data_IF_152665384586
#
_entry.id   IF_152665384586
#
_cell.length_a   1.000
_cell.length_b   1.000
_cell.length_c   1.000
_cell.angle_alpha   90.00
_cell.angle_beta   90.00
_cell.angle_gamma   90.00
#
_symmetry.space_group_name_H-M   'P 1'
#
loop_
_entity.id
_entity.type
_entity.pdbx_description
1 polymer ?
#
# COMPACT_ATOMS: atom_id res chain seq x y z
N UNK A 1 -30.44 14.16 -13.72
CA UNK A 1 -29.95 13.91 -13.12
C UNK A 1 -29.63 12.82 -12.25
N UNK A 2 -29.75 11.65 -12.91
CA UNK A 2 -29.04 10.11 -13.32
C UNK A 2 -28.10 10.04 -13.62
N UNK A 3 -27.75 10.48 -14.83
CA UNK A 3 -26.27 10.66 -15.00
C UNK A 3 -25.21 11.55 -14.44
N UNK A 4 -25.15 12.71 -13.44
CA UNK A 4 -24.61 13.30 -12.87
C UNK A 4 -24.51 12.41 -11.75
N UNK A 5 -25.69 11.71 -11.09
CA UNK A 5 -25.24 10.80 -9.76
C UNK A 5 -24.46 9.55 -10.32
N UNK A 6 -24.83 9.07 -11.11
CA UNK A 6 -23.88 7.81 -11.84
C UNK A 6 -22.56 8.67 -12.06
N UNK A 7 -21.99 9.43 -12.33
CA UNK A 7 -20.71 9.96 -12.67
C UNK A 7 -20.04 10.23 -10.93
N UNK A 8 -21.16 10.81 -10.47
CA UNK A 8 -19.89 11.06 -9.15
C UNK A 8 -19.46 9.49 -8.08
N UNK A 9 -20.34 8.93 -8.30
CA UNK A 9 -20.83 7.58 -7.49
C UNK A 9 -19.11 6.91 -8.62
N UNK A 10 -19.02 6.68 -9.96
CA UNK A 10 -17.97 6.19 -10.72
C UNK A 10 -16.82 7.08 -10.14
N UNK A 11 -16.66 8.35 -9.58
CA UNK A 11 -15.39 8.80 -9.54
C UNK A 11 -15.16 8.41 -7.63
N UNK A 12 -15.61 8.31 -7.07
CA UNK A 12 -15.96 8.07 -5.80
C UNK A 12 -15.65 6.59 -5.51
N UNK A 13 -15.92 5.63 -6.67
CA UNK A 13 -15.09 4.38 -6.95
C UNK A 13 -14.09 4.30 -7.30
N UNK A 14 -13.72 5.23 -7.94
CA UNK A 14 -12.38 4.85 -8.88
C UNK A 14 -11.49 5.89 -7.86
N UNK A 15 -11.71 6.63 -6.72
CA UNK A 15 -10.52 7.08 -5.87
C UNK A 15 -10.50 6.09 -5.01
N UNK A 16 -11.30 5.09 -4.60
CA UNK A 16 -11.36 3.98 -3.81
C UNK A 16 -10.41 3.17 -3.80
N UNK A 17 -10.11 2.72 -4.79
CA UNK A 17 -9.32 1.37 -6.19
C UNK A 17 -8.06 2.37 -6.23
N UNK A 18 -7.66 2.82 -5.50
CA UNK A 18 -5.62 4.12 -5.71
C UNK A 18 -5.33 3.80 -4.58
N UNK A 19 -5.67 2.81 -3.54
CA UNK A 19 -4.68 2.78 -2.64
C UNK A 19 -3.60 2.02 -2.71
N UNK A 20 -2.28 2.83 -2.91
CA UNK A 20 -1.26 2.28 -2.55
C UNK A 20 -0.86 1.64 -1.49
N UNK A 21 -0.05 1.49 -0.68
CA UNK A 21 -0.01 0.34 0.85
C UNK A 21 -0.52 1.44 1.99
N UNK A 22 -1.72 1.89 2.09
CA UNK A 22 -2.19 2.62 2.92
C UNK A 22 -2.83 1.93 4.20
N UNK A 23 -2.19 2.13 5.38
CA UNK A 23 -3.34 1.91 6.98
C UNK A 23 -3.03 0.48 7.01
N UNK A 24 -1.80 0.37 7.41
CA UNK A 24 -1.43 -1.14 8.24
C UNK A 24 -0.55 -0.03 9.71
N UNK A 25 -0.89 -0.15 10.85
CA UNK A 25 -0.71 -0.16 12.42
C UNK A 25 0.63 -0.78 12.36
N UNK A 26 0.91 -1.19 11.50
CA UNK A 26 2.47 -2.18 11.07
C UNK A 26 3.18 -2.01 9.85
N UNK A 27 3.81 -0.76 9.95
CA UNK A 27 4.94 -0.68 8.89
C UNK A 27 5.98 -1.11 9.67
N UNK A 28 7.25 -1.23 8.65
CA UNK A 28 8.76 -2.09 8.71
C UNK A 28 9.30 -0.49 9.64
N UNK A 29 10.08 -1.06 11.04
CA UNK A 29 10.73 -0.24 11.43
C UNK A 29 12.65 -0.54 10.87
N UNK A 30 12.54 0.56 10.01
CA UNK A 30 14.24 0.34 9.49
C UNK A 30 15.61 0.41 10.23
N UNK A 31 15.15 0.59 11.72
CA UNK A 31 16.30 0.45 12.83
C UNK A 31 16.65 -1.49 13.14
N UNK A 32 15.31 -1.75 12.55
CA UNK A 32 15.80 -3.75 12.50
C UNK A 32 16.47 -4.05 11.53
N UNK A 33 16.54 -3.07 10.37
CA UNK A 33 17.20 -4.43 9.35
C UNK A 33 18.71 -4.44 9.49
N UNK A 34 19.16 -5.90 9.86
CA UNK A 34 20.42 -5.87 9.30
C UNK A 34 20.77 -6.20 7.80
N UNK A 35 21.46 -5.56 7.64
CA UNK A 35 22.18 -5.73 6.30
C UNK A 35 23.36 -7.13 6.01
N UNK A 36 23.78 -7.80 7.04
CA UNK A 36 24.37 -8.87 7.49
C UNK A 36 24.06 -10.05 7.21
N UNK A 37 22.24 -10.32 7.66
CA UNK A 37 21.67 -10.88 7.76
C UNK A 37 21.59 -12.06 6.70
N UNK A 38 21.54 -13.57 6.61
CA UNK A 38 20.87 -14.50 6.36
C UNK A 38 19.84 -14.36 5.78
N UNK A 39 19.10 -13.57 4.34
CA UNK A 39 17.83 -13.60 4.15
C UNK A 39 17.31 -15.14 3.91
N UNK A 40 15.99 -15.12 3.78
CA UNK A 40 15.32 -16.54 3.16
C UNK A 40 14.74 -15.75 1.73
N UNK A 41 15.10 -17.03 0.96
CA UNK A 41 14.28 -16.44 -0.57
C UNK A 41 12.65 -16.15 -0.73
N UNK A 42 12.15 -15.60 0.63
CA UNK A 42 10.84 -14.93 0.15
C UNK A 42 11.22 -13.34 -0.28
N UNK A 43 10.65 -13.40 -1.12
CA UNK A 43 10.45 -11.94 -1.77
C UNK A 43 9.35 -11.28 -1.96
N UNK A 44 7.93 -11.93 -1.25
CA UNK A 44 6.97 -11.56 -0.99
C UNK A 44 6.64 -9.40 -0.56
N UNK A 45 6.17 -9.27 -0.98
CA UNK A 45 6.18 -7.71 -1.35
C UNK A 45 5.92 -7.28 0.25
N UNK A 46 6.50 -6.45 0.57
CA UNK A 46 6.15 -5.40 2.25
C UNK A 46 5.64 -3.99 1.99
N UNK A 47 4.77 -3.72 3.16
CA UNK A 47 4.71 -2.08 3.02
C UNK A 47 5.87 -1.34 4.03
N UNK A 48 6.39 -0.41 3.41
CA UNK A 48 7.27 0.13 4.44
C UNK A 48 6.36 1.43 4.76
N UNK A 49 7.20 2.26 5.92
CA UNK A 49 6.22 3.20 6.87
C UNK A 49 6.03 4.26 5.53
N UNK A 50 7.00 4.71 4.51
CA UNK A 50 6.97 5.81 3.83
C UNK A 50 5.95 5.51 2.48
N UNK A 51 4.86 4.58 2.77
CA UNK A 51 3.58 3.99 1.81
C UNK A 51 4.04 3.06 0.23
N UNK A 52 5.84 3.42 0.25
CA UNK A 52 5.68 2.17 -0.62
C UNK A 52 6.48 1.04 -0.40
N UNK A 53 5.54 0.00 -1.79
CA UNK A 53 5.96 -1.55 -1.63
C UNK A 53 7.49 -1.87 -1.50
N UNK A 54 8.36 -2.69 -1.06
CA UNK A 54 9.26 -3.18 -1.31
C UNK A 54 9.91 -5.10 -1.69
N UNK A 55 10.40 -5.54 -2.15
CA UNK A 55 10.05 -6.63 -3.23
C UNK A 55 11.64 -7.26 -2.94
#
# INVERSE_FOLDING_TARGET
>A
MNILKGTLIAIITLTFMASSCQNEPQCIDESKINPEAICTMDYTPVCGCDGKTYS
#
